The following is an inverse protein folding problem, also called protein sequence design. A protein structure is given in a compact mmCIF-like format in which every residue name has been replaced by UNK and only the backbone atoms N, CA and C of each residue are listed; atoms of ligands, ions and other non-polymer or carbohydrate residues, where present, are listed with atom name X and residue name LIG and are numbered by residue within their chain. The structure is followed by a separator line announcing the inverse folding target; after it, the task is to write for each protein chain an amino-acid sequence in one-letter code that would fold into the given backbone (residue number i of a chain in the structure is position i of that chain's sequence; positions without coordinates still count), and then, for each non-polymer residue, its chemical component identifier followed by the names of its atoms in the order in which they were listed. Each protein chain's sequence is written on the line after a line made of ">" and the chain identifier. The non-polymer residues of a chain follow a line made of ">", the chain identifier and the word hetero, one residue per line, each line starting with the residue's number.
data_IF_937153633430
#
_entry.id   IF_937153633430
#
_cell.length_a   1.000
_cell.length_b   1.000
_cell.length_c   1.000
_cell.angle_alpha   90.00
_cell.angle_beta   90.00
_cell.angle_gamma   90.00
#
_symmetry.space_group_name_H-M   'P 1'
#
loop_
_entity.id
_entity.type
_entity.pdbx_description
1 polymer ?
#
# COMPACT_ATOMS: atom_id res chain seq x y z
N UNK A 1 -13.38 5.09 -17.99
CA UNK A 1 -14.40 5.43 -17.10
C UNK A 1 -14.80 6.88 -16.77
N UNK A 2 -13.90 7.68 -16.29
CA UNK A 2 -14.35 8.97 -15.90
C UNK A 2 -14.99 9.79 -17.19
N UNK A 3 -14.52 9.34 -18.37
CA UNK A 3 -14.75 10.26 -19.85
C UNK A 3 -16.03 9.46 -19.76
N UNK A 4 -16.64 8.70 -19.23
CA UNK A 4 -17.76 7.46 -19.68
C UNK A 4 -18.95 8.46 -18.42
N UNK A 5 -19.19 8.33 -17.19
CA UNK A 5 -19.29 8.64 -16.54
C UNK A 5 -19.29 10.67 -15.55
N UNK A 6 -18.38 10.56 -15.53
CA UNK A 6 -17.68 11.85 -15.07
C UNK A 6 -18.75 13.16 -16.34
N UNK A 7 -19.48 13.01 -17.14
CA UNK A 7 -20.94 13.74 -17.59
C UNK A 7 -22.22 13.49 -17.63
N UNK A 8 -22.09 13.10 -16.30
CA UNK A 8 -23.80 12.70 -15.75
C UNK A 8 -23.78 14.02 -14.55
N UNK A 9 -23.16 14.57 -14.06
CA UNK A 9 -23.27 15.76 -13.18
C UNK A 9 -23.85 16.91 -13.63
N UNK A 10 -24.69 17.82 -13.55
CA UNK A 10 -25.09 18.99 -14.29
C UNK A 10 -23.93 19.81 -13.47
N UNK A 11 -23.27 20.53 -14.39
CA UNK A 11 -22.55 21.62 -14.58
C UNK A 11 -22.39 22.43 -12.84
N UNK A 12 -21.36 21.72 -12.38
CA UNK A 12 -20.52 22.12 -11.02
C UNK A 12 -19.95 23.40 -11.63
N UNK A 13 -20.32 24.95 -11.43
CA UNK A 13 -19.57 26.10 -11.60
C UNK A 13 -18.16 25.63 -11.54
N UNK A 14 -17.24 26.59 -12.75
CA UNK A 14 -15.98 26.29 -12.18
C UNK A 14 -15.26 26.76 -10.72
N UNK A 15 -14.58 25.59 -10.18
CA UNK A 15 -13.98 25.94 -8.72
C UNK A 15 -12.99 27.02 -9.16
N UNK A 16 -12.95 28.42 -8.48
CA UNK A 16 -12.27 29.50 -8.76
C UNK A 16 -10.79 29.58 -8.65
N UNK A 17 -10.54 27.96 -7.48
CA UNK A 17 -8.87 27.63 -7.11
C UNK A 17 -8.59 26.66 -7.78
N UNK A 18 -9.42 26.19 -8.64
CA UNK A 18 -8.54 25.44 -10.23
C UNK A 18 -8.64 26.05 -10.74
N UNK A 19 -8.76 27.20 -10.96
CA UNK A 19 -8.09 28.72 -12.24
C UNK A 19 -6.44 28.54 -12.03
N UNK A 20 -6.03 28.38 -11.01
CA UNK A 20 -4.66 29.00 -10.17
C UNK A 20 -3.82 27.93 -10.62
N UNK A 21 -4.08 26.20 -11.03
CA UNK A 21 -3.29 25.30 -11.21
C UNK A 21 -2.12 26.21 -12.65
N UNK A 22 -1.25 26.19 -12.28
CA UNK A 22 -0.26 26.60 -13.40
C UNK A 22 -0.38 24.81 -14.22
N UNK A 23 -0.46 25.37 -15.45
CA UNK A 23 0.01 23.92 -16.46
C UNK A 23 1.71 23.16 -15.71
N UNK A 24 2.34 23.48 -14.99
CA UNK A 24 3.84 23.20 -15.26
C UNK A 24 3.50 21.92 -14.23
N UNK A 25 2.24 22.00 -12.70
CA UNK A 25 1.97 21.38 -12.58
C UNK A 25 2.15 19.48 -12.70
N UNK A 26 1.73 19.41 -13.82
CA UNK A 26 1.78 18.33 -14.52
C UNK A 26 3.07 17.92 -15.16
N UNK A 27 4.21 18.52 -14.92
CA UNK A 27 5.92 18.24 -15.14
C UNK A 27 5.75 17.47 -13.65
N UNK A 28 5.46 17.56 -12.40
CA UNK A 28 5.47 16.89 -11.28
C UNK A 28 5.49 15.07 -11.67
N UNK A 29 4.23 14.64 -12.93
CA UNK A 29 4.27 13.66 -12.66
C UNK A 29 5.18 12.83 -13.73
N UNK A 30 6.44 13.64 -13.92
CA UNK A 30 8.07 13.18 -13.61
C UNK A 30 8.40 12.14 -13.08
N UNK A 31 7.83 12.92 -11.49
CA UNK A 31 8.61 11.88 -10.61
C UNK A 31 8.40 10.54 -10.66
N UNK A 32 6.83 10.57 -10.20
CA UNK A 32 6.26 8.85 -10.24
C UNK A 32 6.48 8.24 -11.46
N UNK A 33 6.54 8.76 -12.43
CA UNK A 33 6.84 8.07 -13.93
C UNK A 33 8.62 7.56 -13.73
N UNK A 34 9.31 8.26 -13.36
CA UNK A 34 10.93 8.12 -13.12
C UNK A 34 10.60 6.66 -12.46
N UNK A 35 9.88 7.01 -10.87
CA UNK A 35 10.38 6.13 -10.18
C UNK A 35 9.71 4.74 -10.62
N UNK A 36 8.40 4.35 -11.40
CA UNK A 36 8.07 3.15 -12.02
C UNK A 36 9.15 2.64 -12.98
N UNK A 37 10.21 3.77 -13.63
CA UNK A 37 11.10 3.09 -14.81
C UNK A 37 11.84 2.23 -14.30
N UNK A 38 12.47 3.01 -13.25
CA UNK A 38 13.51 2.34 -12.36
C UNK A 38 13.23 0.72 -11.31
N UNK A 39 12.24 1.23 -10.92
CA UNK A 39 11.60 -0.05 -10.28
C UNK A 39 11.32 -1.33 -11.20
N UNK A 40 10.57 -1.09 -12.81
CA UNK A 40 10.71 -1.98 -13.82
C UNK A 40 12.41 -2.24 -13.97
N UNK A 41 13.02 -1.80 -14.24
CA UNK A 41 14.80 -1.45 -14.49
C UNK A 41 15.41 -2.45 -13.62
N UNK A 42 14.65 -3.04 -12.77
CA UNK A 42 15.24 -3.67 -11.17
C UNK A 42 15.79 -3.10 -10.41
N UNK A 43 15.52 -2.18 -9.95
CA UNK A 43 16.06 -1.25 -9.12
C UNK A 43 15.71 -1.75 -7.61
N UNK A 44 16.43 -1.91 -6.46
CA UNK A 44 16.11 -1.80 -4.73
C UNK A 44 15.22 -0.47 -4.91
N UNK A 45 14.01 -1.17 -3.68
CA UNK A 45 12.95 0.12 -3.95
C UNK A 45 13.46 1.37 -3.14
N UNK A 46 14.23 0.86 -2.19
CA UNK A 46 15.08 1.90 -1.52
C UNK A 46 15.30 3.07 -2.34
N UNK A 47 16.53 2.66 -3.55
CA UNK A 47 17.17 3.28 -4.20
C UNK A 47 16.27 3.98 -5.11
N UNK A 48 15.31 3.07 -5.54
CA UNK A 48 13.83 4.19 -6.28
C UNK A 48 13.31 5.56 -6.13
N UNK A 49 13.22 5.24 -4.66
CA UNK A 49 12.54 5.94 -3.55
C UNK A 49 13.22 7.04 -3.61
N UNK A 50 14.34 7.01 -2.81
CA UNK A 50 15.45 8.13 -2.74
C UNK A 50 15.87 8.52 -4.14
N UNK A 51 16.20 8.49 -5.24
CA UNK A 51 16.34 8.84 -6.16
C UNK A 51 14.93 9.97 -6.88
N UNK A 52 13.84 9.45 -6.92
CA UNK A 52 13.02 9.78 -7.77
C UNK A 52 12.65 10.58 -6.63
N UNK A 53 12.42 10.85 -5.33
CA UNK A 53 12.31 12.03 -4.25
C UNK A 53 13.65 13.32 -4.35
N UNK A 54 14.79 12.92 -4.53
CA UNK A 54 15.88 13.72 -4.97
C UNK A 54 15.31 14.77 -6.24
N UNK A 55 14.44 14.10 -7.46
CA UNK A 55 14.39 14.15 -8.86
C UNK A 55 13.41 15.47 -8.36
N UNK A 56 12.26 14.97 -7.81
CA UNK A 56 11.16 15.98 -7.22
C UNK A 56 11.71 16.65 -6.57
N UNK A 57 12.30 16.52 -5.89
CA UNK A 57 12.49 18.28 -5.57
C UNK A 57 13.77 18.99 -5.98
N UNK A 58 14.40 18.59 -6.83
CA UNK A 58 15.62 19.19 -8.25
C UNK A 58 14.06 19.61 -9.02
N UNK A 59 13.21 19.01 -9.46
CA UNK A 59 12.62 19.19 -10.76
C UNK A 59 11.17 20.61 -9.70
N UNK A 60 11.39 20.39 -8.68
CA UNK A 60 10.06 21.53 -7.74
C UNK A 60 10.87 22.86 -8.22
N UNK A 61 11.97 23.02 -7.99
CA UNK A 61 13.26 24.22 -7.73
C UNK A 61 13.16 24.47 -8.78
N UNK A 62 13.45 24.05 -9.94
CA UNK A 62 13.46 24.16 -11.40
C UNK A 62 12.58 24.86 -12.06
N UNK A 63 11.71 23.92 -11.85
CA UNK A 63 9.74 24.79 -12.02
C UNK A 63 9.30 25.94 -11.86
N UNK A 64 10.37 26.41 -10.90
CA UNK A 64 9.73 27.63 -9.34
C UNK A 64 8.58 27.23 -8.61
N UNK A 65 8.58 26.11 -8.35
CA UNK A 65 7.06 25.67 -7.32
C UNK A 65 7.78 25.84 -6.00
N UNK A 66 8.70 25.87 -5.83
CA UNK A 66 9.53 26.19 -4.54
C UNK A 66 10.50 27.17 -4.32
N UNK A 67 10.76 27.89 -3.38
CA UNK A 67 11.93 28.38 -3.54
C UNK A 67 13.08 27.59 -2.57
N UNK A 68 14.36 28.06 -3.13
CA UNK A 68 15.21 27.53 -2.12
C UNK A 68 15.16 27.74 -0.34
N UNK A 69 14.55 28.57 -0.23
CA UNK A 69 14.35 28.85 1.04
C UNK A 69 13.29 27.87 1.70
N UNK A 70 12.56 27.78 0.71
CA UNK A 70 11.18 26.45 1.60
C UNK A 70 11.37 25.14 1.39
N UNK A 71 12.60 24.56 1.11
CA UNK A 71 13.22 23.76 1.13
C UNK A 71 13.84 23.30 2.49
N UNK A 72 14.38 24.20 3.05
CA UNK A 72 14.71 24.06 4.18
C UNK A 72 15.08 25.72 4.57
N UNK A 73 14.82 25.90 5.56
CA UNK A 73 15.09 27.74 6.24
C UNK A 73 15.48 27.19 7.45
N UNK A 74 15.96 27.97 8.37
CA UNK A 74 16.30 28.16 9.90
C UNK A 74 15.42 29.47 10.02
N UNK A 75 13.98 29.19 11.03
CA UNK A 75 13.42 29.89 11.22
C UNK A 75 14.04 31.01 12.70
N UNK A 76 14.68 32.17 12.54
CA UNK A 76 15.41 32.41 13.78
C UNK A 76 14.80 33.03 15.01
N UNK A 77 13.26 33.19 14.43
CA UNK A 77 12.59 33.59 15.95
C UNK A 77 11.74 32.12 16.61
N UNK A 78 12.02 30.97 16.12
CA UNK A 78 11.46 29.90 17.11
C UNK A 78 12.77 28.86 17.21
N UNK A 79 13.75 29.53 16.44
CA UNK A 79 15.10 28.49 16.82
C UNK A 79 14.07 26.72 15.90
N UNK A 80 13.30 26.63 15.14
CA UNK A 80 13.65 25.55 14.63
C UNK A 80 13.78 25.99 13.05
N UNK A 81 13.73 24.21 12.25
CA UNK A 81 14.04 23.93 11.14
C UNK A 81 13.01 23.52 10.28
N UNK A 82 12.47 25.21 9.09
CA UNK A 82 11.72 24.81 8.81
C UNK A 82 11.26 24.31 7.44
N UNK A 83 10.69 24.05 6.74
CA UNK A 83 10.77 23.47 5.25
C UNK A 83 9.84 21.87 4.98
N UNK A 84 10.31 21.64 3.81
CA UNK A 84 9.33 20.86 2.96
C UNK A 84 9.32 19.83 3.28
N UNK A 85 10.88 19.10 3.32
CA UNK A 85 11.58 18.18 4.07
C UNK A 85 11.16 17.71 5.92
N UNK A 86 11.68 18.97 6.61
CA UNK A 86 11.24 18.80 7.67
C UNK A 86 9.84 18.63 8.30
N UNK A 87 8.95 19.44 7.86
CA UNK A 87 7.11 19.19 7.61
C UNK A 87 7.26 17.73 7.20
N UNK A 88 7.99 17.24 6.08
CA UNK A 88 7.38 16.06 5.69
C UNK A 88 8.26 14.57 7.03
N UNK A 89 9.10 15.18 7.20
CA UNK A 89 9.66 14.26 8.04
C UNK A 89 8.85 14.29 9.54
N UNK A 90 8.38 15.21 9.85
CA UNK A 90 7.53 15.40 11.49
C UNK A 90 6.12 15.20 10.98
N UNK A 91 5.54 15.14 10.21
CA UNK A 91 4.54 14.63 9.08
C UNK A 91 4.37 13.20 9.26
N UNK A 92 5.43 12.68 9.64
CA UNK A 92 4.89 11.00 9.78
C UNK A 92 5.84 10.14 10.72
N UNK A 93 6.60 11.20 11.81
CA UNK A 93 7.37 10.84 12.96
C UNK A 93 6.04 9.69 13.90
N UNK A 94 5.03 10.45 13.81
CA UNK A 94 3.71 9.30 14.48
C UNK A 94 3.47 8.28 14.38
N UNK A 95 3.45 7.74 12.52
CA UNK A 95 2.86 6.65 11.98
C UNK A 95 4.50 5.70 11.74
N UNK A 96 5.58 6.42 12.39
CA UNK A 96 7.02 5.81 12.39
C UNK A 96 7.04 4.96 13.89
N UNK A 97 6.46 6.15 14.90
CA UNK A 97 7.05 5.61 15.96
C UNK A 97 5.44 3.82 16.20
N UNK A 98 4.16 4.09 16.01
CA UNK A 98 3.39 3.39 15.62
C UNK A 98 3.97 2.30 15.19
N UNK A 99 4.23 2.35 14.30
CA UNK A 99 4.58 0.99 13.55
C UNK A 99 5.99 0.49 13.82
N UNK A 100 6.77 0.87 14.80
CA UNK A 100 7.62 0.49 15.50
C UNK A 100 7.33 -0.21 16.90
N UNK A 101 6.42 0.32 17.10
CA UNK A 101 5.24 -0.30 18.67
C UNK A 101 4.70 -1.69 17.94
N UNK A 102 3.74 -1.36 17.13
CA UNK A 102 3.27 -2.94 16.39
C UNK A 102 4.13 -3.96 16.07
N UNK A 103 5.27 -3.08 15.24
CA UNK A 103 6.44 -4.35 15.26
C UNK A 103 6.50 -5.71 16.48
N UNK A 104 7.02 -4.62 17.65
CA UNK A 104 7.29 -5.24 18.58
C UNK A 104 6.10 -6.42 19.55
N UNK A 105 4.85 -5.47 19.35
CA UNK A 105 3.81 -5.92 19.53
C UNK A 105 3.60 -7.74 19.28
N UNK A 106 3.51 -7.52 17.79
CA UNK A 106 3.45 -8.83 17.05
C UNK A 106 4.42 -9.40 17.40
N UNK A 107 5.79 -9.51 17.35
CA UNK A 107 6.95 -10.31 18.08
C UNK A 107 6.40 -11.20 19.33
N UNK A 108 6.25 -10.31 20.19
CA UNK A 108 5.23 -10.55 21.55
C UNK A 108 3.85 -11.64 21.27
N UNK A 109 2.80 -11.38 20.23
CA UNK A 109 2.12 -12.20 20.11
C UNK A 109 2.36 -13.77 19.51
N UNK A 110 3.78 -13.78 18.91
CA UNK A 110 4.07 -14.43 17.95
C UNK A 110 4.57 -15.44 19.20
N UNK A 111 5.40 -15.43 20.21
CA UNK A 111 6.22 -15.66 21.60
C UNK A 111 5.04 -16.61 22.29
N UNK A 112 4.46 -15.18 22.32
CA UNK A 112 3.29 -15.80 23.08
C UNK A 112 2.06 -17.22 22.36
N UNK A 113 2.68 -17.21 21.84
CA UNK A 113 1.78 -18.51 20.57
C UNK A 113 0.26 -18.13 20.75
N UNK A 114 -0.02 -16.76 20.49
CA UNK A 114 -2.02 -16.48 20.02
C UNK A 114 -2.00 -16.31 18.41
N UNK A 115 -0.33 -15.95 17.71
CA UNK A 115 -0.58 -16.07 16.62
C UNK A 115 -0.71 -17.53 16.07
N UNK A 116 -0.14 -18.55 16.31
CA UNK A 116 0.16 -19.95 16.57
C UNK A 116 -1.16 -20.21 16.87
N UNK A 117 -2.40 -20.29 17.83
CA UNK A 117 -4.01 -20.58 18.09
C UNK A 117 -4.54 -19.92 16.71
N UNK A 118 -4.30 -18.38 16.34
CA UNK A 118 -4.93 -17.95 15.01
C UNK A 118 -4.60 -19.17 14.17
N UNK A 119 -3.44 -19.05 13.27
CA UNK A 119 -3.07 -19.80 12.40
C UNK A 119 -4.03 -21.51 12.65
N UNK A 120 -3.72 -21.91 13.85
CA UNK A 120 -4.16 -23.54 13.73
C UNK A 120 -5.87 -22.90 13.31
N UNK A 121 -6.76 -21.91 14.29
CA UNK A 121 -8.16 -21.96 13.79
C UNK A 121 -8.35 -21.94 12.43
N UNK A 122 -7.89 -21.07 11.64
CA UNK A 122 -7.94 -20.80 10.13
C UNK A 122 -7.58 -21.67 9.40
N UNK A 123 -6.19 -23.00 9.76
CA UNK A 123 -5.97 -23.90 9.32
C UNK A 123 -7.34 -25.20 9.39
N UNK A 124 -8.25 -25.27 10.52
CA UNK A 124 -8.96 -26.11 9.89
C UNK A 124 -9.91 -25.03 9.26
N UNK A 125 -10.82 -24.47 9.19
CA UNK A 125 -11.00 -23.97 8.13
C UNK A 125 -11.10 -23.69 6.94
N UNK A 126 -10.26 -23.19 6.34
CA UNK A 126 -8.76 -23.26 4.95
C UNK A 126 -8.65 -24.71 5.20
N UNK A 127 -9.78 -25.44 4.31
CA UNK A 127 -9.74 -26.42 3.61
C UNK A 127 -9.03 -26.87 2.11
N UNK A 128 -8.96 -25.51 1.34
CA UNK A 128 -8.35 -25.71 -0.07
C UNK A 128 -7.27 -24.25 0.09
N UNK A 129 -6.52 -24.48 -0.79
CA UNK A 129 -5.69 -23.32 -1.28
C UNK A 129 -6.52 -21.82 -1.07
N UNK A 130 -7.42 -22.24 -2.08
CA UNK A 130 -8.92 -21.06 -2.54
C UNK A 130 -9.76 -20.34 -1.17
N UNK A 131 -9.57 -21.58 -0.53
CA UNK A 131 -10.26 -21.23 1.20
C UNK A 131 -9.48 -20.37 2.29
N UNK A 132 -8.20 -20.68 1.49
CA UNK A 132 -7.13 -20.01 2.74
C UNK A 132 -7.07 -18.42 2.09
N UNK A 133 -6.80 -18.45 1.25
CA UNK A 133 -6.76 -17.04 0.49
C UNK A 133 -7.59 -15.93 0.60
N UNK A 134 -8.79 -16.74 0.81
CA UNK A 134 -10.22 -16.50 1.06
C UNK A 134 -10.02 -15.67 2.54
N UNK A 135 -9.53 -16.56 3.68
CA UNK A 135 -9.48 -16.24 4.83
C UNK A 135 -8.70 -14.90 4.93
N UNK A 136 -7.53 -15.21 4.38
CA UNK A 136 -6.87 -13.77 4.70
C UNK A 136 -7.15 -12.97 4.20
N UNK A 137 -8.33 -12.78 2.94
CA UNK A 137 -8.41 -11.73 2.40
C UNK A 137 -9.25 -11.08 3.48
N UNK A 138 -10.90 -11.85 3.76
CA UNK A 138 -11.35 -11.88 5.08
C UNK A 138 -10.84 -10.88 6.31
N UNK A 139 -10.04 -11.29 6.82
CA UNK A 139 -8.98 -10.91 7.76
C UNK A 139 -8.27 -9.32 7.61
N UNK A 140 -7.86 -9.74 6.40
CA UNK A 140 -6.98 -8.17 5.84
C UNK A 140 -8.57 -7.00 6.01
N UNK A 141 -8.94 -7.37 5.50
CA UNK A 141 -10.53 -5.88 5.51
C UNK A 141 -10.67 -5.71 6.75
N UNK A 142 -11.12 -6.54 7.15
CA UNK A 142 -11.31 -6.56 8.70
C UNK A 142 -10.49 -6.01 9.67
N UNK A 143 -9.20 -5.70 9.91
CA UNK A 143 -7.70 -5.36 10.24
C UNK A 143 -7.25 -4.01 9.80
N UNK A 144 -7.80 -3.70 8.37
CA UNK A 144 -8.05 -2.39 7.52
C UNK A 144 -8.91 -1.41 8.10
N UNK A 145 -10.08 -2.18 8.42
CA UNK A 145 -11.13 -1.50 8.78
C UNK A 145 -11.05 -0.76 10.31
N UNK A 146 -10.37 -1.57 11.57
CA UNK A 146 -9.61 -0.97 12.72
C UNK A 146 -8.47 -0.22 12.63
N UNK A 147 -7.65 -0.67 11.94
CA UNK A 147 -6.22 0.45 11.95
C UNK A 147 -6.22 1.37 11.00
N UNK A 148 -6.69 1.27 9.89
CA UNK A 148 -6.74 2.48 8.92
C UNK A 148 -5.42 3.13 8.38
N UNK A 149 -4.63 1.99 8.41
CA UNK A 149 -3.35 1.73 8.21
C UNK A 149 -2.76 0.77 7.33
N UNK A 150 -3.15 0.36 5.81
CA UNK A 150 -2.77 -0.80 5.31
C UNK A 150 -1.40 -1.54 5.22
N UNK A 151 -0.31 -1.02 5.63
CA UNK A 151 1.39 -0.96 5.81
C UNK A 151 1.02 -1.25 6.82
N UNK A 152 0.08 -1.24 7.83
CA UNK A 152 0.07 -1.57 9.58
C UNK A 152 -0.30 -3.00 9.29
N UNK A 153 -1.64 -3.39 8.76
CA UNK A 153 -1.94 -4.56 8.21
C UNK A 153 -1.48 -5.27 7.95
N UNK A 154 -0.73 -5.25 6.84
CA UNK A 154 0.06 -6.29 5.81
C UNK A 154 1.21 -5.98 6.86
N UNK A 155 2.15 -5.65 7.59
CA UNK A 155 3.04 -6.06 8.52
C UNK A 155 2.70 -6.97 9.64
N UNK A 156 1.49 -6.98 9.98
CA UNK A 156 0.62 -8.19 11.07
C UNK A 156 0.36 -8.86 10.39
N UNK A 157 -0.54 -8.97 9.38
CA UNK A 157 -0.67 -10.18 9.23
C UNK A 157 0.67 -11.11 8.42
N UNK A 158 1.39 -10.29 7.68
CA UNK A 158 2.44 -10.92 7.05
C UNK A 158 2.75 -12.35 7.54
N UNK A 159 3.06 -12.61 8.71
CA UNK A 159 3.30 -14.10 9.59
C UNK A 159 2.22 -14.75 9.89
N UNK A 160 1.03 -14.43 9.23
CA UNK A 160 -0.35 -15.51 9.44
C UNK A 160 0.05 -15.30 7.96
N UNK A 161 0.04 -15.04 6.75
CA UNK A 161 0.13 -15.62 5.48
C UNK A 161 1.10 -15.91 5.35
N UNK A 162 2.18 -15.89 5.71
CA UNK A 162 3.81 -16.23 5.53
C UNK A 162 3.05 -17.91 5.94
N UNK A 163 2.74 -18.09 7.64
CA UNK A 163 2.73 -19.41 7.80
C UNK A 163 1.46 -20.62 7.02
N UNK A 164 0.36 -19.79 6.54
CA UNK A 164 -0.84 -20.07 6.78
C UNK A 164 -0.71 -20.79 4.61
N UNK A 165 -0.29 -19.52 4.07
CA UNK A 165 -0.62 -19.67 2.45
C UNK A 165 1.02 -20.27 1.70
N UNK A 166 2.68 -19.64 2.45
CA UNK A 166 3.80 -20.54 2.35
C UNK A 166 3.94 -21.92 2.88
N UNK A 167 3.47 -21.67 4.36
CA UNK A 167 4.31 -22.88 4.62
C UNK A 167 3.00 -24.45 4.69
N UNK A 168 2.03 -24.16 4.90
CA UNK A 168 0.50 -24.98 5.14
C UNK A 168 0.44 -25.32 2.92
N UNK A 169 0.32 -24.23 2.28
CA UNK A 169 -0.13 -24.76 0.71
C UNK A 169 1.02 -24.61 -0.23
N UNK A 170 2.00 -23.90 -0.13
CA UNK A 170 3.17 -24.11 -1.08
C UNK A 170 2.90 -22.71 -1.94
N UNK A 171 2.17 -21.53 -1.43
CA UNK A 171 1.47 -20.77 -2.53
C UNK A 171 3.21 -19.74 -2.48
N UNK A 172 3.14 -19.52 -3.43
CA UNK A 172 4.83 -18.48 -3.89
C UNK A 172 4.33 -17.08 -3.14
N UNK A 173 5.50 -16.94 -1.98
CA UNK A 173 5.78 -15.34 -1.03
C UNK A 173 5.22 -14.18 -1.97
N UNK A 174 5.54 -14.19 -3.15
CA UNK A 174 4.80 -12.72 -4.02
C UNK A 174 3.55 -13.00 -4.58
N UNK A 175 3.05 -13.83 -4.99
CA UNK A 175 1.06 -14.35 -4.53
C UNK A 175 0.75 -13.50 -3.20
N UNK A 176 1.18 -14.01 -2.23
CA UNK A 176 1.24 -13.76 -1.01
C UNK A 176 1.19 -12.32 -0.69
N UNK A 177 1.66 -11.72 -1.13
CA UNK A 177 2.16 -10.43 -0.78
C UNK A 177 2.06 -9.50 -1.70
N UNK A 178 1.55 -9.65 -3.08
CA UNK A 178 0.72 -9.13 -3.68
C UNK A 178 -0.47 -8.73 -3.58
N UNK A 179 -1.03 -9.99 -3.05
CA UNK A 179 -2.42 -10.65 -2.96
C UNK A 179 -2.81 -9.34 -1.69
N UNK A 180 -2.23 -9.66 -0.02
CA UNK A 180 -2.27 -8.89 0.84
C UNK A 180 -2.24 -6.94 0.54
N UNK A 181 -1.24 -6.90 -0.17
CA UNK A 181 -1.06 -5.21 -0.85
C UNK A 181 -2.39 -4.68 -1.37
N UNK A 182 -3.18 -5.91 -2.39
CA UNK A 182 -4.10 -5.61 -3.35
C UNK A 182 -5.35 -5.88 -2.33
N UNK A 183 -5.87 -6.48 -1.77
CA UNK A 183 -6.70 -6.02 -0.49
C UNK A 183 -7.27 -5.00 0.19
N UNK A 184 -5.60 -4.76 0.39
CA UNK A 184 -5.49 -3.82 1.66
C UNK A 184 -5.45 -2.26 0.82
N UNK A 185 -4.82 -2.07 -0.24
CA UNK A 185 -5.20 -0.73 -0.96
C UNK A 185 -7.03 -0.68 -1.21
N UNK A 186 -7.72 -1.66 -1.71
CA UNK A 186 -8.70 -1.96 -2.20
C UNK A 186 -9.55 -1.73 -1.06
N UNK A 187 -9.40 -2.28 -0.23
CA UNK A 187 -10.16 -2.07 0.94
C UNK A 187 -10.04 -0.45 1.37
N UNK A 188 -9.10 0.00 1.77
CA UNK A 188 -9.22 1.16 2.51
C UNK A 188 -9.14 2.69 1.48
N UNK A 189 -9.45 2.09 0.03
CA UNK A 189 -10.26 3.22 -0.93
C UNK A 189 -11.60 3.17 -0.25
N UNK A 190 -12.56 1.99 0.39
CA UNK A 190 -13.94 1.74 0.75
C UNK A 190 -13.98 2.62 1.93
N UNK A 191 -13.05 2.70 3.05
CA UNK A 191 -13.04 3.37 4.09
C UNK A 191 -13.71 4.39 4.31
N UNK A 192 -14.67 4.92 4.71
CA UNK A 192 -15.27 6.43 4.76
C UNK A 192 -13.90 6.66 5.86
N UNK A 193 -13.31 6.73 6.39
CA UNK A 193 -12.58 7.62 7.63
C UNK A 193 -11.11 6.85 7.03
N UNK A 194 -11.19 6.40 5.61
CA UNK A 194 -9.82 5.86 5.69
C UNK A 194 -9.02 7.51 4.44
N UNK A 195 -7.68 7.14 4.46
CA UNK A 195 -6.71 8.04 4.17
C UNK A 195 -7.12 8.42 2.63
N UNK A 196 -7.21 7.32 1.62
CA UNK A 196 -7.60 7.69 0.58
C UNK A 196 -8.71 8.16 0.03
N UNK A 197 -10.28 8.59 0.79
CA UNK A 197 -11.11 8.69 1.03
C UNK A 197 -11.75 10.27 1.37
N UNK A 198 -10.61 10.71 2.38
CA UNK A 198 -10.42 12.02 3.06
C UNK A 198 -10.01 12.68 2.35
N UNK A 199 -8.14 12.13 1.63
CA UNK A 199 -7.40 12.98 0.67
C UNK A 199 -8.68 13.72 -0.28
N UNK A 200 -9.09 12.70 -0.96
CA UNK A 200 -9.68 12.90 -2.27
C UNK A 200 -11.04 13.87 -1.94
N UNK A 201 -12.04 13.94 -0.52
CA UNK A 201 -12.75 14.92 0.07
C UNK A 201 -11.90 16.15 -0.03
N UNK A 202 -10.46 16.23 0.76
CA UNK A 202 -9.70 17.87 0.82
C UNK A 202 -9.11 17.93 -0.79
N UNK A 203 -9.09 17.03 -1.92
CA UNK A 203 -9.40 17.75 -3.36
C UNK A 203 -9.75 18.25 -3.90
N UNK A 204 -11.37 18.13 -3.51
CA UNK A 204 -12.55 18.32 -4.10
C UNK A 204 -12.88 19.54 -3.37
N UNK A 205 -12.06 20.06 -2.42
CA UNK A 205 -12.53 20.91 -2.05
C UNK A 205 -13.71 21.65 -1.63
N UNK A 206 -14.49 22.86 -2.09
CA UNK A 206 -15.94 23.75 -1.71
C UNK A 206 -17.01 22.95 -2.81
N UNK A 207 -16.61 21.51 -3.26
CA UNK A 207 -18.14 20.73 -3.68
C UNK A 207 -18.88 20.63 -3.29
N UNK A 208 -18.74 20.40 -1.66
CA UNK A 208 -19.65 19.74 -1.35
C UNK A 208 -19.62 18.43 -1.07
N UNK A 209 -18.90 17.44 -1.77
CA UNK A 209 -18.74 16.27 -2.17
C UNK A 209 -18.81 15.23 -0.57
N UNK A 210 -19.87 14.33 -0.24
CA UNK A 210 -19.75 13.94 1.31
C UNK A 210 -18.74 12.51 1.02
N UNK A 211 -18.02 12.37 1.92
CA UNK A 211 -17.29 10.96 2.15
C UNK A 211 -17.72 9.90 1.80
N UNK A 212 -18.67 9.88 1.66
CA UNK A 212 -19.80 8.24 1.55
C UNK A 212 -20.00 8.48 0.03
N UNK A 213 -20.10 9.99 -0.88
CA UNK A 213 -20.00 9.73 -2.37
C UNK A 213 -19.01 9.25 -2.97
N UNK A 214 -17.91 9.87 -2.26
CA UNK A 214 -16.19 9.23 -2.39
C UNK A 214 -16.26 8.05 -2.56
N UNK A 215 -16.33 7.28 -1.56
CA UNK A 215 -16.47 5.97 -1.40
C UNK A 215 -17.38 5.30 -2.01
N UNK A 216 -18.70 5.68 -2.45
CA UNK A 216 -19.56 5.00 -3.32
C UNK A 216 -18.74 4.68 -4.90
N UNK A 217 -18.51 5.87 -5.00
CA UNK A 217 -17.76 6.39 -6.46
C UNK A 217 -16.24 5.73 -6.75
N UNK A 218 -16.11 4.87 -5.66
CA UNK A 218 -14.25 4.33 -5.60
C UNK A 218 -14.07 3.38 -6.55
N UNK A 219 -14.18 3.52 -7.90
CA UNK A 219 -14.07 3.04 -8.94
C UNK A 219 -12.67 1.47 -8.71
N UNK A 220 -11.63 2.33 -8.56
CA UNK A 220 -10.52 1.69 -8.48
C UNK A 220 -10.61 0.68 -7.21
N UNK A 221 -11.16 1.17 -6.15
CA UNK A 221 -10.86 0.21 -4.45
C UNK A 221 -11.88 -0.77 -4.65
N UNK A 222 -13.04 -0.90 -5.77
CA UNK A 222 -14.26 -2.12 -6.38
C UNK A 222 -13.69 -2.68 -7.04
N UNK A 223 -12.77 -1.89 -8.25
CA UNK A 223 -12.24 -2.95 -9.72
C UNK A 223 -11.36 -3.50 -8.86
N UNK A 224 -9.87 -3.28 -7.76
CA UNK A 224 -9.10 -4.39 -6.96
C UNK A 224 -9.51 -4.95 -6.40
N UNK A 225 -10.69 -4.76 -5.82
CA UNK A 225 -11.49 -6.20 -5.08
C UNK A 225 -11.95 -6.99 -5.80
N UNK A 226 -12.63 -6.65 -6.82
CA UNK A 226 -13.22 -7.64 -7.82
C UNK A 226 -12.04 -8.50 -8.43
N UNK A 227 -11.16 -7.74 -8.99
CA UNK A 227 -10.14 -8.22 -9.42
C UNK A 227 -9.42 -9.31 -8.67
N UNK A 228 -8.76 -9.55 -7.24
CA UNK A 228 -8.55 -10.17 -6.39
C UNK A 228 -9.78 -10.81 -5.80
N UNK A 229 -11.26 -10.47 -5.70
CA UNK A 229 -11.62 -11.84 -5.67
C UNK A 229 -12.16 -12.65 -6.49
N UNK A 230 -12.15 -12.53 -7.84
CA UNK A 230 -11.87 -13.11 -8.81
C UNK A 230 -10.63 -14.38 -9.24
N UNK A 231 -9.32 -13.35 -8.98
CA UNK A 231 -8.15 -14.28 -8.72
C UNK A 231 -8.23 -15.31 -7.91
N UNK A 232 -8.46 -15.36 -6.42
CA UNK A 232 -8.77 -16.34 -5.62
C UNK A 232 -9.94 -16.94 -5.83
N UNK A 233 -10.78 -16.98 -6.80
CA UNK A 233 -11.75 -17.81 -6.59
C UNK A 233 -11.42 -18.90 -7.97
N UNK A 234 -11.05 -18.16 -9.04
CA UNK A 234 -10.22 -19.39 -10.52
C UNK A 234 -8.99 -19.88 -10.24
N UNK A 235 -7.82 -18.72 -8.93
CA UNK A 235 -6.72 -19.62 -8.96
C UNK A 235 -5.68 -18.83 -10.06
N UNK A 236 -6.41 -17.50 -10.10
CA UNK A 236 -5.39 -17.10 -11.26
C UNK A 236 -4.08 -16.39 -10.82
N UNK A 237 -3.14 -16.13 -11.24
CA UNK A 237 -1.88 -16.17 -10.82
C UNK A 237 -0.67 -17.20 -9.56
N UNK A 238 -1.81 -18.02 -9.46
CA UNK A 238 -1.40 -19.22 -8.33
C UNK A 238 0.00 -19.94 -8.98
N UNK A 239 0.89 -19.26 -8.00
CA UNK A 239 1.97 -20.04 -8.58
C UNK A 239 2.60 -21.16 -7.30
N UNK A 240 3.30 -21.99 -7.41
CA UNK A 240 3.41 -22.99 -6.11
C UNK A 240 4.97 -23.28 -5.89
N UNK A 241 5.34 -23.14 -4.95
CA UNK A 241 7.19 -23.45 -4.90
C UNK A 241 7.22 -24.96 -4.22
N UNK A 242 8.81 -25.58 -4.04
CA UNK A 242 8.59 -26.73 -3.98
C UNK A 242 8.56 -26.55 -2.53
N UNK A 243 7.90 -27.77 -1.86
CA UNK A 243 7.60 -27.99 -0.09
C UNK A 243 9.23 -27.73 0.49
N UNK A 244 10.34 -28.14 -0.21
CA UNK A 244 11.80 -28.17 0.51
C UNK A 244 12.09 -26.57 0.62
N UNK A 245 11.87 -25.66 -0.09
CA UNK A 245 12.61 -24.39 0.16
C UNK A 245 10.76 -23.37 0.58
N UNK A 246 10.01 -24.22 0.66
CA UNK A 246 8.67 -23.68 1.79
C UNK A 246 8.84 -24.04 3.06
N UNK A 247 9.49 -24.88 3.01
CA UNK A 247 9.76 -24.99 4.77
C UNK A 247 11.06 -24.45 5.27
N UNK A 248 12.25 -24.14 4.08
CA UNK A 248 13.23 -23.64 5.04
C UNK A 248 13.24 -21.95 5.12
N UNK A 249 11.61 -21.89 4.38
CA UNK A 249 11.32 -20.11 4.57
C UNK A 249 10.45 -20.10 5.92
N UNK A 250 10.23 -20.72 6.32
CA UNK A 250 9.13 -20.73 7.31
C UNK A 250 10.31 -21.09 9.04
N UNK A 251 11.35 -22.00 8.66
CA UNK A 251 12.49 -21.92 9.61
C UNK A 251 13.72 -20.70 9.89
N UNK A 252 13.39 -20.53 8.66
CA UNK A 252 14.29 -19.15 8.17
C UNK A 252 13.78 -17.80 8.02
N UNK A 253 13.43 -17.00 9.14
CA UNK A 253 12.55 -16.32 8.91
C UNK A 253 12.98 -14.62 8.58
N UNK A 254 14.38 -14.81 8.05
CA UNK A 254 15.30 -13.95 7.18
C UNK A 254 15.32 -13.91 5.73
N UNK A 255 15.35 -15.30 5.60
CA UNK A 255 15.59 -15.83 4.76
C UNK A 255 14.55 -14.76 3.36
N UNK A 256 14.87 -13.97 2.46
CA UNK A 256 14.66 -13.63 1.44
C UNK A 256 14.57 -13.85 0.18
N UNK A 257 14.15 -14.76 -0.87
CA UNK A 257 14.01 -14.87 -2.05
C UNK A 257 13.91 -13.77 -2.89
N UNK A 258 14.88 -13.41 -3.36
CA UNK A 258 14.56 -12.41 -5.01
C UNK A 258 13.98 -13.02 -6.08
N UNK A 259 12.87 -11.71 -6.66
CA UNK A 259 12.40 -12.84 -7.90
C UNK A 259 13.03 -13.55 -8.67
N UNK A 260 13.98 -13.44 -9.36
CA UNK A 260 14.89 -14.42 -9.49
C UNK A 260 14.90 -15.96 -9.07
N UNK A 261 15.65 -15.75 -8.22
CA UNK A 261 15.49 -17.17 -7.11
C UNK A 261 13.83 -17.24 -7.18
N UNK A 262 13.03 -17.16 -7.14
CA UNK A 262 11.50 -17.41 -6.51
C UNK A 262 10.88 -18.17 -8.16
N UNK A 263 11.68 -17.81 -9.13
CA UNK A 263 11.56 -18.07 -10.18
C UNK A 263 11.64 -19.61 -10.85
N UNK A 264 12.99 -19.52 -10.19
CA UNK A 264 14.09 -21.19 -10.26
C UNK A 264 13.17 -22.19 -9.73
N UNK A 265 13.11 -21.83 -8.29
CA UNK A 265 12.17 -23.20 -7.23
C UNK A 265 10.09 -22.81 -7.47
N UNK A 266 9.79 -21.90 -8.25
CA UNK A 266 8.44 -22.22 -8.76
C UNK A 266 8.46 -23.30 -9.63
N UNK A 267 7.22 -24.40 -9.39
CA UNK A 267 6.82 -25.40 -10.23
C UNK A 267 6.19 -25.04 -10.97
N UNK A 268 6.64 -24.96 -12.47
CA UNK A 268 5.38 -24.32 -13.30
C UNK A 268 4.91 -26.07 -13.08
N UNK A 269 3.36 -25.66 -13.29
CA UNK A 269 2.23 -26.21 -13.80
C UNK A 269 2.28 -26.83 -15.76
#
# INVERSE_FOLDING_TARGET
>A
MFIIFGNMGTSVGAVPELATLSPNALVMLVVPVLLIIMMFSGANLIVALMTSGFAGVVLALVCKFITFKDVMFVNLETFSVEGIITSGIVGMIDIAVFAFLLMGLIRLLDESGLLHWVIEKLSKMAKSPRTAELWVAIINIILNILTVASTIVIVMEGPIAKKLLVGKYNITPSHSANMLDAVAAGAMCLIPYGFAPLLAVMFSGTTGVSVFQVCLNSYYGYTLLAVMFIAILTGWGRKYIKPEVAKEMIEDENKVLSLKELDEVTLSK
#
